data_IF_949077691379
#
_entry.id   IF_949077691379
#
_cell.length_a   1.000
_cell.length_b   1.000
_cell.length_c   1.000
_cell.angle_alpha   90.00
_cell.angle_beta   90.00
_cell.angle_gamma   90.00
#
_symmetry.space_group_name_H-M   'P 1'
#
loop_
_entity.id
_entity.type
_entity.pdbx_description
1 polymer ?
#
# COMPACT_ATOMS: atom_id res chain seq x y z
N UNK A 1 -27.69 -31.09 52.28
CA UNK A 1 -28.11 -30.23 51.89
C UNK A 1 -27.56 -29.36 51.35
N UNK A 2 -26.84 -29.58 50.13
CA UNK A 2 -25.97 -28.52 49.00
C UNK A 2 -27.66 -28.37 48.32
N UNK A 3 -27.38 -26.74 48.65
CA UNK A 3 -28.23 -25.99 47.30
C UNK A 3 -27.38 -25.32 46.90
N UNK A 4 -26.67 -25.07 44.98
CA UNK A 4 -26.69 -23.97 44.15
C UNK A 4 -26.58 -22.94 44.12
N UNK A 5 -26.08 -21.57 44.67
CA UNK A 5 -26.46 -20.45 43.56
C UNK A 5 -25.42 -19.22 43.50
N UNK A 6 -25.26 -18.75 42.16
CA UNK A 6 -24.34 -18.00 41.69
C UNK A 6 -23.40 -18.56 40.90
N UNK A 7 -24.31 -19.01 39.41
CA UNK A 7 -23.43 -18.78 38.17
C UNK A 7 -23.02 -17.30 37.86
N UNK A 8 -21.58 -17.36 37.63
CA UNK A 8 -20.49 -16.23 37.86
C UNK A 8 -20.77 -16.27 35.87
N UNK A 9 -21.48 -15.14 35.55
CA UNK A 9 -21.67 -14.73 34.55
C UNK A 9 -20.26 -14.14 34.13
N UNK A 10 -19.45 -14.71 32.74
CA UNK A 10 -18.23 -14.26 32.07
C UNK A 10 -18.95 -12.87 31.36
N UNK A 11 -17.78 -11.30 31.58
CA UNK A 11 -18.55 -10.58 30.58
C UNK A 11 -18.78 -10.86 29.34
N UNK A 12 -19.59 -10.90 29.08
CA UNK A 12 -19.76 -11.02 27.22
C UNK A 12 -18.73 -10.38 26.85
N UNK A 13 -17.92 -10.56 25.78
CA UNK A 13 -17.05 -9.64 24.62
C UNK A 13 -17.99 -8.68 24.06
N UNK A 14 -17.24 -7.55 24.76
CA UNK A 14 -17.89 -5.86 23.93
C UNK A 14 -17.34 -6.09 22.69
N UNK A 15 -18.23 -6.26 21.32
CA UNK A 15 -17.76 -6.28 20.00
C UNK A 15 -17.74 -4.51 20.04
N UNK A 16 -17.01 -4.10 19.06
CA UNK A 16 -17.26 -2.60 18.48
C UNK A 16 -18.49 -2.84 17.54
N UNK A 17 -18.45 -1.79 16.61
CA UNK A 17 -20.21 -1.73 15.92
C UNK A 17 -19.30 -2.19 14.69
N UNK A 18 -18.20 -3.02 14.68
CA UNK A 18 -18.07 -4.03 13.56
C UNK A 18 -18.10 -5.52 13.50
N UNK A 19 -18.61 -6.03 15.26
CA UNK A 19 -18.43 -7.75 15.18
C UNK A 19 -17.23 -7.99 15.60
N UNK A 20 -16.41 -7.16 15.43
CA UNK A 20 -14.56 -7.55 16.29
C UNK A 20 -14.62 -7.73 17.69
N UNK A 21 -14.49 -8.73 17.96
CA UNK A 21 -14.46 -9.00 19.47
C UNK A 21 -13.26 -8.23 20.28
N UNK A 22 -13.47 -7.55 20.83
CA UNK A 22 -11.56 -6.61 21.24
C UNK A 22 -11.04 -8.17 22.23
N UNK A 23 -10.26 -7.95 20.76
CA UNK A 23 -9.67 -9.13 21.28
C UNK A 23 -8.36 -9.42 21.93
N UNK A 24 -9.17 -10.12 23.12
CA UNK A 24 -8.67 -10.03 24.81
C UNK A 24 -6.87 -9.97 24.54
N UNK A 25 -6.47 -9.58 25.33
CA UNK A 25 -4.67 -9.34 24.98
C UNK A 25 -4.48 -10.73 25.35
N UNK A 26 -3.55 -11.17 24.52
CA UNK A 26 -2.91 -12.59 24.77
C UNK A 26 -2.38 -13.08 26.14
N UNK A 27 -2.59 -13.88 26.30
CA UNK A 27 -2.07 -14.30 28.19
C UNK A 27 -0.44 -14.15 28.28
N UNK A 28 -0.25 -13.54 28.74
CA UNK A 28 1.26 -13.03 29.75
C UNK A 28 1.95 -11.91 28.88
N UNK A 29 0.90 -11.22 28.09
CA UNK A 29 1.60 -9.93 27.42
C UNK A 29 1.20 -9.03 28.29
N UNK A 30 1.86 -7.99 28.77
CA UNK A 30 1.49 -7.08 29.75
C UNK A 30 1.43 -5.53 29.23
N UNK A 31 0.15 -4.96 29.21
CA UNK A 31 -0.45 -4.40 28.26
C UNK A 31 0.48 -2.47 28.54
N UNK A 32 1.13 -2.31 29.90
CA UNK A 32 1.78 -1.32 30.25
C UNK A 32 3.11 -1.54 29.92
N UNK A 33 3.68 -2.62 29.31
CA UNK A 33 5.07 -2.77 28.82
C UNK A 33 5.11 -2.27 27.60
N UNK A 34 4.10 -2.62 26.86
CA UNK A 34 3.80 -2.22 25.72
C UNK A 34 3.49 -0.56 25.32
N UNK A 35 2.71 -0.52 25.81
CA UNK A 35 2.69 1.14 25.52
C UNK A 35 4.04 1.69 26.43
N UNK A 36 4.22 1.82 27.58
CA UNK A 36 5.95 2.25 28.16
C UNK A 36 7.15 2.02 26.88
N UNK A 37 7.59 0.59 26.24
CA UNK A 37 7.92 0.74 25.04
C UNK A 37 7.80 1.59 23.69
N UNK A 38 6.52 1.95 23.58
CA UNK A 38 5.97 2.52 22.61
C UNK A 38 6.32 4.26 22.95
N UNK A 39 6.01 4.23 24.06
CA UNK A 39 6.05 6.18 24.59
C UNK A 39 7.92 6.08 24.44
N UNK A 40 8.44 5.43 24.89
CA UNK A 40 9.99 5.56 24.86
C UNK A 40 10.58 6.05 23.62
N UNK A 41 10.10 4.60 22.60
CA UNK A 41 10.31 4.51 21.17
C UNK A 41 9.80 6.12 20.48
N UNK A 42 8.74 6.22 20.66
CA UNK A 42 8.16 7.76 20.24
C UNK A 42 8.93 8.82 20.77
N UNK A 43 9.20 8.73 21.65
CA UNK A 43 9.89 10.04 22.06
C UNK A 43 11.03 10.39 21.92
N UNK A 44 12.10 8.95 21.31
CA UNK A 44 13.65 8.91 20.97
C UNK A 44 13.15 9.58 19.55
N UNK A 45 12.28 9.14 18.48
CA UNK A 45 11.90 9.51 17.39
C UNK A 45 11.43 10.51 17.18
N UNK A 46 11.24 10.86 18.16
CA UNK A 46 10.22 12.76 17.55
C UNK A 46 9.04 12.17 17.60
N UNK A 47 8.50 11.51 17.64
CA UNK A 47 6.79 11.15 17.11
C UNK A 47 6.30 11.57 19.16
N UNK A 48 6.03 12.93 19.27
CA UNK A 48 5.83 13.17 20.98
C UNK A 48 4.27 13.76 21.18
N UNK A 49 3.49 13.43 19.81
CA UNK A 49 1.72 13.08 20.25
C UNK A 49 1.74 12.06 20.51
N UNK A 50 2.25 10.96 19.44
CA UNK A 50 1.94 9.59 19.80
C UNK A 50 2.63 9.17 21.15
N UNK A 51 3.69 9.79 21.87
CA UNK A 51 4.14 9.50 23.04
C UNK A 51 3.43 9.71 24.39
N UNK A 52 3.02 11.22 24.06
CA UNK A 52 1.75 11.53 25.06
C UNK A 52 0.39 10.91 25.12
N UNK A 53 0.00 10.25 23.61
CA UNK A 53 -1.19 9.74 23.59
C UNK A 53 -1.20 8.06 24.49
N UNK A 54 0.38 7.68 24.29
CA UNK A 54 0.44 6.47 24.84
C UNK A 54 0.46 6.60 26.31
N UNK A 55 1.75 7.55 26.74
CA UNK A 55 1.34 7.50 28.38
C UNK A 55 0.05 8.55 29.00
N UNK A 56 -0.81 9.07 28.21
CA UNK A 56 -2.50 8.69 28.79
C UNK A 56 -2.88 7.71 28.64
N UNK A 57 -2.52 6.57 28.21
CA UNK A 57 -2.94 5.34 28.19
C UNK A 57 -2.25 4.59 29.49
N UNK A 58 -1.36 4.54 29.49
CA UNK A 58 -0.68 4.05 31.19
C UNK A 58 -1.31 4.72 32.15
N UNK A 59 -1.57 6.12 32.21
CA UNK A 59 -2.18 6.61 33.50
C UNK A 59 -3.68 5.63 34.03
N UNK A 60 -4.28 5.07 33.05
CA UNK A 60 -5.56 4.30 33.34
C UNK A 60 -5.24 2.99 33.75
N UNK A 61 -3.95 2.53 33.68
CA UNK A 61 -3.12 0.92 33.79
C UNK A 61 -2.43 0.72 35.15
N UNK A 62 -2.59 -0.21 35.20
CA UNK A 62 -1.97 -0.39 37.00
C UNK A 62 -0.30 -0.66 36.40
N UNK A 63 0.52 0.42 37.36
CA UNK A 63 1.85 0.60 36.57
C UNK A 63 2.41 -0.28 38.06
N UNK A 64 3.72 -1.12 38.04
CA UNK A 64 4.34 -1.28 38.81
C UNK A 64 5.41 -0.14 39.15
N UNK A 65 5.26 -0.44 40.63
CA UNK A 65 6.40 0.56 41.61
C UNK A 65 7.50 1.23 41.19
N UNK A 66 7.92 -0.17 40.50
CA UNK A 66 9.59 0.18 40.16
C UNK A 66 9.45 0.99 38.92
N UNK A 67 8.87 1.37 38.38
CA UNK A 67 8.52 2.04 37.07
C UNK A 67 7.97 3.34 37.10
N UNK A 68 7.06 3.38 37.87
CA UNK A 68 6.16 4.59 38.05
C UNK A 68 7.21 5.39 38.47
N UNK A 69 7.97 6.03 38.87
CA UNK A 69 9.47 7.27 39.17
C UNK A 69 9.73 7.46 37.68
N UNK A 70 9.87 6.19 36.89
CA UNK A 70 10.62 6.47 35.49
C UNK A 70 9.45 7.15 34.41
N UNK A 71 8.27 6.35 34.64
CA UNK A 71 7.12 6.66 34.17
C UNK A 71 6.66 8.28 34.26
N UNK A 72 6.89 9.13 35.69
CA UNK A 72 6.47 10.51 35.71
C UNK A 72 7.47 11.24 35.64
N UNK A 73 8.88 11.27 35.05
CA UNK A 73 9.67 12.03 34.63
C UNK A 73 9.23 11.92 32.82
N UNK A 74 9.45 10.98 32.74
CA UNK A 74 9.08 10.61 31.09
C UNK A 74 7.52 11.87 30.81
N UNK A 75 6.89 11.83 31.71
CA UNK A 75 5.60 12.28 31.23
C UNK A 75 5.86 13.89 31.42
N UNK A 76 6.67 14.15 32.59
CA UNK A 76 6.77 15.74 32.60
C UNK A 76 7.90 16.19 31.88
N UNK A 77 8.67 15.10 31.39
CA UNK A 77 9.61 15.40 30.09
C UNK A 77 8.34 15.79 28.56
N UNK A 78 7.56 15.21 28.53
CA UNK A 78 7.13 14.95 27.76
C UNK A 78 6.09 16.40 27.26
N UNK A 79 5.61 17.13 28.42
CA UNK A 79 4.92 17.93 28.29
C UNK A 79 5.95 19.19 27.85
N UNK A 80 6.85 19.36 27.92
CA UNK A 80 7.45 20.72 27.51
C UNK A 80 8.19 20.13 25.84
N UNK A 81 7.46 19.63 25.40
CA UNK A 81 7.81 19.22 23.44
C UNK A 81 6.41 20.09 23.30
N UNK A 82 6.76 19.73 21.87
CA UNK A 82 5.22 20.30 20.60
C UNK A 82 4.25 18.93 21.10
N UNK A 83 3.54 19.30 20.97
CA UNK A 83 2.08 18.49 20.38
C UNK A 83 1.86 17.98 18.90
N UNK A 84 3.32 17.15 18.63
CA UNK A 84 3.42 17.09 17.23
C UNK A 84 4.31 15.82 16.61
N UNK A 85 3.92 14.94 15.69
CA UNK A 85 5.07 13.93 15.36
C UNK A 85 6.02 14.77 14.63
N UNK A 86 7.36 13.96 14.38
CA UNK A 86 7.99 14.17 13.08
C UNK A 86 7.21 14.24 11.90
N UNK A 87 7.47 14.68 10.95
CA UNK A 87 6.61 14.65 9.20
C UNK A 87 6.96 13.46 8.60
N UNK A 88 8.38 13.28 8.74
CA UNK A 88 8.66 11.97 7.96
C UNK A 88 8.27 10.63 8.58
N UNK A 89 7.87 10.39 9.84
CA UNK A 89 6.79 9.24 10.81
C UNK A 89 5.44 9.12 10.10
N UNK A 90 4.70 10.36 9.59
CA UNK A 90 3.93 10.64 9.53
C UNK A 90 3.33 9.62 7.93
N UNK A 91 2.12 8.27 8.56
CA UNK A 91 2.40 8.14 7.22
C UNK A 91 0.50 8.58 6.25
N UNK A 92 1.14 8.67 4.78
CA UNK A 92 0.28 9.48 4.04
C UNK A 92 -0.30 8.71 3.16
N UNK A 93 -1.85 8.42 3.02
CA UNK A 93 -2.72 7.52 2.65
C UNK A 93 -2.37 7.92 0.78
N UNK A 94 -1.96 7.08 0.10
CA UNK A 94 -1.41 7.10 -1.67
C UNK A 94 -2.77 7.51 -2.56
N UNK A 95 -3.93 6.89 -1.84
CA UNK A 95 -4.95 7.11 -2.68
C UNK A 95 -5.95 8.67 -2.25
N UNK A 96 -5.80 9.31 -1.06
CA UNK A 96 -6.69 10.57 -0.86
C UNK A 96 -5.62 11.43 -0.11
N UNK A 97 -4.08 11.25 -0.44
CA UNK A 97 -3.53 12.12 0.33
C UNK A 97 -3.67 12.74 1.38
N UNK A 98 -4.66 12.29 2.15
CA UNK A 98 -4.48 12.55 4.03
C UNK A 98 -3.70 12.09 4.67
N UNK A 99 -3.01 12.72 5.99
CA UNK A 99 -2.35 12.01 6.48
C UNK A 99 -2.84 11.76 7.98
N UNK A 100 -2.31 10.57 8.13
CA UNK A 100 -2.79 10.05 9.18
C UNK A 100 -2.44 9.61 10.17
N UNK A 101 -2.95 9.83 12.04
CA UNK A 101 -2.25 9.44 12.76
C UNK A 101 -1.15 8.24 13.02
N UNK A 102 -0.23 8.11 13.85
CA UNK A 102 0.84 6.90 14.38
C UNK A 102 -0.62 5.77 14.78
N UNK A 103 -1.25 6.49 15.78
CA UNK A 103 -1.76 5.28 17.06
C UNK A 103 -3.50 5.33 16.26
N UNK A 104 -3.59 4.19 15.27
CA UNK A 104 -5.37 4.07 15.11
C UNK A 104 -6.06 3.39 15.61
N UNK A 105 -7.59 3.97 15.52
CA UNK A 105 -8.44 2.66 15.73
C UNK A 105 -8.91 1.70 15.02
N UNK A 106 -8.76 1.99 13.62
CA UNK A 106 -8.90 1.34 13.00
C UNK A 106 -7.87 -0.20 12.45
N UNK A 107 -7.85 -0.71 11.84
CA UNK A 107 -7.08 -1.81 11.03
C UNK A 107 -5.63 -0.68 10.53
N UNK A 108 -5.00 -1.50 9.94
CA UNK A 108 -3.68 -0.91 9.48
C UNK A 108 -4.09 -0.49 7.82
N UNK A 109 -5.09 0.61 8.11
CA UNK A 109 -5.71 1.39 7.17
C UNK A 109 -5.99 3.11 7.04
N UNK A 110 -5.81 3.44 6.45
CA UNK A 110 -6.78 5.16 5.69
C UNK A 110 -7.98 5.31 7.07
N UNK A 111 -7.50 6.72 7.86
CA UNK A 111 -9.02 6.76 8.82
C UNK A 111 -9.96 7.75 8.01
N UNK A 112 -10.02 8.61 7.09
CA UNK A 112 -10.16 9.18 5.90
C UNK A 112 -11.13 7.84 4.85
N UNK A 113 -9.90 7.61 3.79
CA UNK A 113 -10.82 6.42 2.76
C UNK A 113 -10.91 4.99 3.18
N UNK A 114 -10.63 4.81 4.14
CA UNK A 114 -10.74 3.17 4.27
C UNK A 114 -9.16 2.52 3.47
N UNK A 115 -8.44 3.10 2.76
CA UNK A 115 -7.20 2.57 1.94
C UNK A 115 -6.92 1.94 2.90
N UNK A 116 -6.27 0.33 2.45
CA UNK A 116 -5.38 -0.15 3.39
C UNK A 116 -3.82 -0.11 2.70
N UNK A 117 -3.01 0.41 3.88
CA UNK A 117 -1.37 0.95 3.62
C UNK A 117 -0.69 -0.64 3.53
N UNK A 118 -0.27 -0.64 2.25
CA UNK A 118 0.77 -1.23 1.57
C UNK A 118 1.90 -1.06 2.12
N UNK A 119 2.50 -2.43 3.17
CA UNK A 119 3.81 -2.04 3.78
C UNK A 119 5.11 -2.59 3.08
N UNK A 120 6.12 -2.71 2.97
CA UNK A 120 7.35 -3.50 3.03
C UNK A 120 7.40 -4.15 3.86
N UNK A 121 7.77 -5.74 3.43
CA UNK A 121 8.11 -6.46 4.35
C UNK A 121 9.22 -6.91 5.12
N UNK A 122 10.16 -5.87 4.39
CA UNK A 122 11.49 -5.80 5.23
C UNK A 122 11.69 -4.50 6.02
N UNK A 123 11.27 -2.93 5.73
CA UNK A 123 11.44 -2.20 5.82
C UNK A 123 10.17 -1.29 6.77
N UNK A 124 8.96 -1.82 6.48
CA UNK A 124 7.77 -2.03 7.01
C UNK A 124 7.31 -0.35 6.50
N UNK A 125 7.53 0.33 5.39
CA UNK A 125 7.30 1.23 5.05
C UNK A 125 6.65 1.30 3.73
N UNK A 126 5.70 2.36 3.67
CA UNK A 126 4.35 2.41 2.78
C UNK A 126 4.09 2.34 1.58
N UNK A 127 4.09 1.16 0.70
CA UNK A 127 4.33 1.79 -0.89
C UNK A 127 3.33 2.05 -1.45
N UNK A 128 3.56 3.07 -2.45
CA UNK A 128 2.70 3.96 -3.38
C UNK A 128 1.76 2.90 -3.93
N UNK A 129 1.08 1.86 -3.92
CA UNK A 129 0.43 0.81 -3.95
C UNK A 129 -1.09 1.16 -4.03
N UNK A 130 -1.96 0.68 -5.00
CA UNK A 130 -3.19 1.32 -4.80
C UNK A 130 -4.30 -0.53 -5.61
N UNK A 131 -4.93 -0.49 -4.64
CA UNK A 131 -5.78 -2.44 -5.79
C UNK A 131 -6.65 -1.47 -6.23
N UNK A 132 -7.07 -2.38 -7.19
CA UNK A 132 -7.56 -2.09 -8.30
C UNK A 132 -8.63 -3.51 -8.72
N UNK A 133 -9.76 -3.52 -8.58
CA UNK A 133 -10.03 -4.34 -9.43
C UNK A 133 -11.22 -4.10 -10.64
N UNK A 134 -11.13 -5.26 -12.13
CA UNK A 134 -11.55 -5.29 -13.75
C UNK A 134 -13.06 -5.11 -13.46
N UNK A 135 -13.61 -4.32 -14.11
CA UNK A 135 -15.62 -4.08 -13.74
C UNK A 135 -15.96 -5.65 -14.18
N UNK A 136 -17.05 -5.82 -13.78
CA UNK A 136 -17.49 -7.50 -13.68
C UNK A 136 -18.23 -7.57 -15.28
N UNK A 137 -17.77 -6.67 -16.15
CA UNK A 137 -17.60 -6.74 -17.70
C UNK A 137 -16.44 -7.62 -18.73
N UNK A 138 -15.53 -7.81 -17.59
CA UNK A 138 -14.05 -8.25 -18.08
C UNK A 138 -13.71 -9.46 -17.36
N UNK A 139 -13.32 -10.31 -18.25
CA UNK A 139 -12.93 -11.66 -17.98
C UNK A 139 -11.27 -11.21 -16.78
N UNK A 140 -11.06 -11.91 -15.92
CA UNK A 140 -9.47 -11.84 -15.74
C UNK A 140 -7.89 -12.35 -16.54
N UNK A 141 -8.42 -12.98 -17.80
CA UNK A 141 -7.85 -12.81 -18.61
C UNK A 141 -7.97 -11.86 -19.75
N UNK A 142 -8.65 -11.07 -19.94
CA UNK A 142 -8.97 -10.20 -20.79
C UNK A 142 -8.43 -8.63 -20.02
N UNK A 143 -8.55 -8.63 -18.98
CA UNK A 143 -7.92 -7.84 -18.18
C UNK A 143 -6.34 -8.13 -18.59
N UNK A 144 -5.77 -9.25 -18.22
CA UNK A 144 -4.37 -9.52 -18.95
C UNK A 144 -3.86 -9.04 -19.75
N UNK A 145 -4.21 -9.22 -20.61
CA UNK A 145 -4.38 -9.24 -22.01
C UNK A 145 -4.01 -7.34 -22.45
N UNK A 146 -5.38 -7.07 -21.46
CA UNK A 146 -5.15 -5.72 -21.89
C UNK A 146 -4.01 -5.10 -21.07
N UNK A 147 -3.82 -5.01 -19.88
CA UNK A 147 -2.43 -4.74 -19.44
C UNK A 147 -1.03 -5.18 -20.13
N UNK A 148 -0.79 -6.21 -20.70
CA UNK A 148 0.15 -6.63 -21.40
C UNK A 148 0.07 -5.61 -23.08
N UNK A 149 -0.23 -5.44 -23.37
CA UNK A 149 -0.37 -4.70 -24.70
C UNK A 149 -0.25 -3.62 -24.24
N UNK A 150 0.91 -2.39 -25.02
CA UNK A 150 1.28 -0.99 -23.95
C UNK A 150 0.10 -0.24 -24.70
N UNK A 151 -0.02 0.64 -24.11
CA UNK A 151 -1.40 1.89 -24.47
C UNK A 151 -0.64 2.00 -25.54
N UNK A 152 -1.56 1.98 -26.73
CA UNK A 152 -1.39 2.22 -28.21
C UNK A 152 -1.03 3.72 -28.25
N UNK A 153 0.51 4.10 -28.74
CA UNK A 153 0.91 4.87 -29.41
C UNK A 153 -0.44 5.77 -30.25
N UNK A 154 -1.15 6.92 -29.19
CA UNK A 154 -2.33 7.67 -30.34
C UNK A 154 -0.97 7.97 -31.56
N UNK A 155 -1.80 7.41 -32.69
CA UNK A 155 -0.93 8.07 -33.65
C UNK A 155 -0.76 9.14 -33.76
N UNK A 156 0.15 9.90 -33.63
CA UNK A 156 -0.04 11.33 -34.13
C UNK A 156 0.15 11.51 -35.46
N UNK A 157 -1.11 11.82 -35.98
CA UNK A 157 -1.30 12.39 -36.98
C UNK A 157 -0.50 13.53 -36.78
N UNK A 158 1.04 13.73 -37.68
CA UNK A 158 1.94 15.02 -37.44
C UNK A 158 1.27 15.96 -38.16
N UNK A 159 0.88 16.92 -37.09
CA UNK A 159 -0.28 18.15 -37.64
C UNK A 159 0.49 18.91 -38.45
N UNK A 160 1.50 18.56 -39.29
CA UNK A 160 2.56 19.24 -39.87
C UNK A 160 1.61 19.67 -41.78
N UNK A 161 1.21 20.55 -42.07
CA UNK A 161 0.35 21.09 -43.26
C UNK A 161 1.32 21.86 -43.96
N UNK A 162 1.91 20.92 -44.84
CA UNK A 162 2.70 22.02 -46.13
C UNK A 162 1.84 23.12 -47.06
N UNK A 163 1.80 23.85 -47.04
CA UNK A 163 0.96 24.57 -47.89
C UNK A 163 2.31 25.89 -48.89
N UNK A 164 1.67 25.50 -50.18
CA UNK A 164 2.40 25.93 -51.33
C UNK A 164 1.84 27.15 -51.77
N UNK A 165 1.95 28.63 -51.12
CA UNK A 165 1.42 30.09 -51.36
C UNK A 165 2.70 30.76 -52.15
N UNK A 166 2.23 31.41 -53.05
CA UNK A 166 3.20 32.17 -53.99
C UNK A 166 4.81 31.77 -54.16
N UNK A 167 4.81 30.87 -54.07
CA UNK A 167 5.81 30.08 -54.71
C UNK A 167 7.47 29.95 -53.72
N UNK A 168 6.68 30.16 -52.31
CA UNK A 168 7.66 29.92 -51.06
C UNK A 168 6.71 29.23 -50.45
N UNK A 169 7.13 27.71 -50.14
CA UNK A 169 6.94 26.81 -49.00
C UNK A 169 7.15 27.21 -47.76
N UNK A 170 5.78 27.39 -47.23
CA UNK A 170 5.64 27.51 -45.71
C UNK A 170 4.60 26.52 -45.16
N UNK A 171 5.70 26.13 -43.91
CA UNK A 171 4.94 25.10 -43.05
C UNK A 171 4.29 25.99 -41.86
N UNK A 172 2.87 25.11 -41.75
CA UNK A 172 2.04 25.97 -40.66
C UNK A 172 2.23 24.73 -39.80
N UNK A 173 2.04 25.32 -38.35
CA UNK A 173 2.70 23.95 -37.06
C UNK A 173 0.68 24.93 -37.06
N UNK A 174 -0.24 24.01 -37.31
CA UNK A 174 -1.61 24.26 -36.93
C UNK A 174 -2.14 22.94 -36.34
N UNK A 175 -1.46 22.44 -34.92
CA UNK A 175 -1.69 21.75 -34.54
C UNK A 175 -2.25 22.46 -32.73
N UNK A 176 -2.90 22.08 -31.83
CA UNK A 176 -2.96 22.43 -30.53
C UNK A 176 -1.56 21.78 -30.21
N UNK A 177 -0.50 22.70 -29.46
CA UNK A 177 0.41 22.16 -28.80
C UNK A 177 0.10 21.06 -27.74
N UNK A 178 1.10 19.54 -27.91
CA UNK A 178 0.69 19.06 -27.27
C UNK A 178 1.56 18.82 -26.11
N UNK A 179 0.26 19.97 -25.04
CA UNK A 179 1.05 20.32 -24.13
C UNK A 179 0.42 21.05 -22.96
N UNK A 180 -1.05 21.22 -23.50
CA UNK A 180 -2.12 22.01 -22.91
C UNK A 180 -3.35 21.20 -22.48
N UNK A 181 -3.64 19.42 -22.65
CA UNK A 181 -4.24 19.00 -22.05
C UNK A 181 -3.73 18.51 -21.07
N UNK A 182 -3.32 19.10 -19.72
CA UNK A 182 -3.22 18.17 -18.63
C UNK A 182 -3.83 16.85 -18.22
N UNK A 183 -2.84 15.50 -18.98
CA UNK A 183 -3.26 14.45 -19.29
C UNK A 183 -3.18 13.78 -17.80
N UNK A 184 -4.69 14.25 -17.08
CA UNK A 184 -4.82 13.34 -15.22
C UNK A 184 -5.17 11.68 -16.39
N UNK A 185 -4.07 11.04 -16.08
CA UNK A 185 -4.48 9.46 -16.09
C UNK A 185 -6.04 9.01 -15.74
N UNK A 186 -6.71 8.76 -16.76
CA UNK A 186 -8.36 8.41 -16.58
C UNK A 186 -8.52 7.33 -14.90
N UNK A 187 -7.22 6.80 -15.16
CA UNK A 187 -7.19 6.12 -13.49
C UNK A 187 -7.35 7.08 -12.63
N UNK A 188 -6.86 7.97 -12.70
CA UNK A 188 -6.39 9.43 -11.24
C UNK A 188 -7.99 10.02 -11.40
N UNK A 189 -8.21 10.00 -12.48
CA UNK A 189 -9.82 10.40 -12.45
C UNK A 189 -10.30 9.90 -11.85
N UNK A 190 -11.07 8.70 -12.26
CA UNK A 190 -11.80 7.43 -11.40
C UNK A 190 -11.55 7.15 -9.97
N UNK A 191 -10.04 7.21 -9.93
CA UNK A 191 -9.70 7.51 -7.84
C UNK A 191 -10.32 8.66 -7.31
N UNK A 192 -10.16 9.48 -7.90
CA UNK A 192 -11.12 10.88 -7.18
C UNK A 192 -12.33 11.31 -7.44
N UNK A 193 -12.81 10.45 -8.13
CA UNK A 193 -14.69 10.61 -8.22
C UNK A 193 -14.69 9.28 -7.50
N UNK A 194 -13.81 8.17 -6.63
CA UNK A 194 -14.22 7.42 -6.38
C UNK A 194 -13.94 7.80 -4.56
N UNK A 195 -13.36 8.45 -4.42
CA UNK A 195 -13.04 9.17 -3.18
C UNK A 195 -13.70 10.07 -2.62
N UNK A 196 -14.79 10.84 -3.64
CA UNK A 196 -15.97 11.43 -3.80
C UNK A 196 -16.71 11.05 -2.53
N UNK A 197 -17.16 9.34 -3.06
CA UNK A 197 -18.53 8.76 -3.09
C UNK A 197 -18.51 7.75 -1.47
N UNK A 198 -16.67 8.29 -1.10
CA UNK A 198 -16.50 7.50 0.44
C UNK A 198 -17.20 7.99 1.59
N UNK A 199 -18.13 6.88 2.08
CA UNK A 199 -19.27 7.17 3.27
C UNK A 199 -17.79 7.06 4.14
N UNK A 200 -17.65 7.95 5.44
CA UNK A 200 -16.81 7.60 6.54
C UNK A 200 -17.35 6.46 7.69
N UNK A 201 -16.34 5.69 7.85
CA UNK A 201 -17.10 4.64 8.57
C UNK A 201 -17.32 3.17 7.81
N UNK A 202 -17.67 3.10 5.98
CA UNK A 202 -18.17 2.22 5.31
C UNK A 202 -16.90 1.36 5.16
N UNK A 203 -17.22 0.38 4.61
CA UNK A 203 -16.23 -0.88 4.42
C UNK A 203 -15.59 -0.30 2.97
N UNK A 204 -14.03 -0.16 2.52
CA UNK A 204 -13.57 -0.01 1.76
C UNK A 204 -13.17 -1.15 0.50
N UNK A 205 -14.23 -0.60 -0.41
CA UNK A 205 -13.91 -1.05 -1.54
C UNK A 205 -12.63 -0.94 -2.85
N UNK A 206 -11.99 -1.75 -3.39
CA UNK A 206 -11.21 -1.83 -4.23
C UNK A 206 -11.94 -0.58 -5.58
N UNK A 207 -10.91 0.19 -6.50
CA UNK A 207 -11.42 0.49 -7.23
C UNK A 207 -11.85 -0.50 -8.52
N UNK A 208 -12.92 0.37 -8.93
CA UNK A 208 -13.44 -0.34 -10.31
C UNK A 208 -13.42 0.35 -11.71
N UNK A 209 -12.26 -0.82 -12.33
CA UNK A 209 -11.48 -0.02 -13.67
C UNK A 209 -12.00 -0.77 -14.79
N UNK A 210 -12.67 0.58 -15.89
CA UNK A 210 -13.48 -0.20 -16.78
C UNK A 210 -12.36 -0.30 -17.63
N UNK A 211 -12.54 -1.15 -19.01
CA UNK A 211 -12.27 -1.66 -20.09
C UNK A 211 -10.88 -0.14 -20.73
N UNK A 212 -10.93 0.91 -20.80
CA UNK A 212 -10.82 1.97 -21.46
C UNK A 212 -9.37 2.87 -20.35
N UNK A 213 -9.75 2.25 -19.31
CA UNK A 213 -8.87 2.75 -18.50
C UNK A 213 -7.53 1.54 -18.48
N UNK A 214 -7.89 0.61 -18.07
CA UNK A 214 -7.15 -0.91 -18.31
C UNK A 214 -6.11 -0.45 -19.55
N UNK A 215 -6.64 -0.10 -21.08
CA UNK A 215 -5.87 0.03 -21.84
C UNK A 215 -4.79 1.28 -21.85
N UNK A 216 -5.18 2.48 -21.35
CA UNK A 216 -4.35 3.22 -21.24
C UNK A 216 -2.97 2.99 -19.78
N UNK A 217 -3.45 1.87 -19.17
CA UNK A 217 -2.71 1.91 -17.72
C UNK A 217 -0.67 1.30 -18.55
N UNK A 218 0.02 1.76 -18.24
CA UNK A 218 1.23 1.60 -18.41
C UNK A 218 1.69 0.19 -17.74
N UNK A 219 1.93 -0.75 -18.57
CA UNK A 219 2.29 -2.31 -17.84
C UNK A 219 3.40 -2.29 -16.94
N UNK A 220 4.28 -1.19 -16.95
CA UNK A 220 5.31 -1.28 -15.76
C UNK A 220 4.87 -0.69 -14.48
N UNK A 221 3.79 -0.44 -14.24
CA UNK A 221 3.52 0.41 -13.10
C UNK A 221 2.51 -0.47 -12.72
N UNK A 222 1.61 -1.87 -13.03
CA UNK A 222 0.93 -2.90 -12.64
C UNK A 222 1.08 -4.17 -12.18
N UNK A 223 1.42 -4.00 -10.88
CA UNK A 223 1.51 -5.55 -10.43
C UNK A 223 -0.05 -6.50 -10.02
N UNK A 224 0.93 -7.95 -10.16
CA UNK A 224 -0.38 -8.67 -10.46
C UNK A 224 0.37 -10.00 -9.37
N UNK A 225 -0.81 -9.97 -8.45
CA UNK A 225 -0.82 -10.75 -7.06
C UNK A 225 -1.44 -12.34 -7.52
N UNK A 226 -1.13 -13.21 -8.46
CA UNK A 226 -2.03 -14.56 -8.60
C UNK A 226 -1.64 -15.60 -7.46
N UNK A 227 -2.74 -15.73 -6.36
CA UNK A 227 -2.57 -16.89 -4.96
C UNK A 227 -2.83 -17.89 -5.66
N UNK A 228 -4.10 -18.12 -6.74
CA UNK A 228 -4.36 -19.33 -7.44
C UNK A 228 -3.39 -20.58 -7.28
N UNK A 229 -2.36 -20.44 -7.44
CA UNK A 229 -1.11 -21.66 -7.06
C UNK A 229 -1.33 -22.26 -5.80
N UNK A 230 -1.79 -20.95 -4.82
CA UNK A 230 -1.64 -21.97 -3.09
C UNK A 230 -3.31 -21.96 -2.45
N UNK A 231 -4.11 -21.29 -3.55
CA UNK A 231 -5.24 -21.67 -2.98
C UNK A 231 -6.28 -21.44 -3.93
N UNK A 232 -7.21 -22.30 -5.15
CA UNK A 232 -7.65 -21.67 -5.94
C UNK A 232 -9.02 -20.60 -5.98
N UNK A 233 -9.77 -20.93 -4.96
CA UNK A 233 -10.77 -19.93 -4.81
C UNK A 233 -10.65 -18.27 -4.39
N UNK A 234 -9.22 -17.99 -4.52
CA UNK A 234 -9.09 -16.80 -3.93
C UNK A 234 -8.87 -15.68 -5.55
N UNK A 235 -9.49 -14.80 -5.10
CA UNK A 235 -9.64 -13.91 -5.86
C UNK A 235 -7.94 -13.46 -6.96
N UNK A 236 -7.47 -12.81 -7.58
CA UNK A 236 -6.47 -12.39 -8.27
C UNK A 236 -6.74 -10.76 -7.88
N UNK A 237 -5.78 -10.15 -7.76
CA UNK A 237 -5.54 -9.06 -6.87
C UNK A 237 -4.99 -7.97 -8.07
N UNK A 238 -5.32 -6.44 -8.52
CA UNK A 238 -4.26 -6.35 -9.31
C UNK A 238 -4.24 -4.52 -8.29
N UNK A 239 -2.65 -4.43 -8.66
CA UNK A 239 -2.02 -3.32 -7.66
C UNK A 239 -1.61 -2.08 -8.81
N UNK A 240 -1.72 -1.08 -8.83
CA UNK A 240 -1.21 0.03 -9.62
C UNK A 240 -0.26 0.63 -8.60
N UNK A 241 1.22 0.87 -9.13
CA UNK A 241 1.99 2.12 -8.61
C UNK A 241 1.80 3.73 -8.58
N UNK A 242 1.67 4.10 -7.68
CA UNK A 242 1.04 5.57 -7.87
C UNK A 242 2.55 6.58 -8.37
N UNK A 243 3.42 6.06 -8.07
CA UNK A 243 4.79 7.11 -7.73
C UNK A 243 5.85 6.01 -8.73
N UNK A 244 6.07 5.57 -10.12
CA UNK A 244 6.67 4.42 -10.47
C UNK A 244 8.18 5.22 -10.24
N UNK A 245 8.93 6.60 -9.81
CA UNK A 245 10.09 6.40 -9.28
C UNK A 245 10.66 5.69 -7.98
N UNK A 246 9.67 4.79 -7.03
CA UNK A 246 9.78 3.88 -6.07
C UNK A 246 9.88 2.81 -6.81
N UNK A 247 11.03 1.84 -7.08
CA UNK A 247 11.15 0.76 -7.48
C UNK A 247 10.70 -0.44 -6.76
N UNK A 248 9.33 -1.29 -6.65
CA UNK A 248 8.49 -2.31 -5.99
C UNK A 248 9.10 -3.21 -6.75
N UNK A 249 9.68 -4.33 -6.01
CA UNK A 249 9.40 -5.89 -6.47
C UNK A 249 8.33 -6.78 -5.80
N UNK A 250 7.68 -7.63 -6.13
CA UNK A 250 6.95 -8.68 -5.63
C UNK A 250 7.48 -9.86 -5.69
N UNK A 251 7.04 -11.00 -4.60
CA UNK A 251 7.83 -12.28 -4.92
C UNK A 251 6.59 -13.16 -5.43
N UNK A 252 6.96 -14.57 -6.73
CA UNK A 252 5.83 -14.92 -6.96
C UNK A 252 5.13 -15.69 -6.21
N UNK A 253 6.19 -16.33 -5.12
CA UNK A 253 5.58 -17.40 -4.73
C UNK A 253 4.94 -17.05 -3.01
N UNK A 254 5.08 -15.67 -2.64
CA UNK A 254 4.66 -15.20 -1.59
C UNK A 254 4.01 -13.85 -1.48
N UNK A 255 4.05 -13.38 -2.74
CA UNK A 255 2.90 -11.97 -3.42
C UNK A 255 3.27 -10.86 -2.55
N UNK A 256 4.48 -10.83 -1.91
CA UNK A 256 4.91 -9.64 -0.65
C UNK A 256 5.61 -9.01 -1.18
N UNK A 257 5.44 -7.37 -0.88
CA UNK A 257 5.81 -6.67 -1.98
C UNK A 257 6.58 -5.44 -0.98
N UNK A 258 8.39 -5.76 -2.15
CA UNK A 258 9.06 -5.21 -1.36
C UNK A 258 9.72 -3.59 -2.03
N UNK A 259 11.07 -3.23 -1.66
CA UNK A 259 11.80 -2.34 -2.27
C UNK A 259 12.59 -3.07 -3.37
N UNK A 260 12.75 -3.04 -4.32
CA UNK A 260 13.56 -3.54 -5.01
C UNK A 260 14.88 -4.02 -5.10
N UNK A 261 15.63 -2.59 -5.01
CA UNK A 261 17.37 -2.71 -4.05
C UNK A 261 17.20 -3.58 -2.57
N UNK A 262 16.48 -3.27 -1.55
CA UNK A 262 16.82 -4.31 -0.84
C UNK A 262 16.06 -6.10 -1.05
N UNK A 263 14.93 -5.61 -1.74
CA UNK A 263 14.97 -7.47 -1.94
C UNK A 263 16.08 -7.71 -3.06
N UNK A 264 16.94 -7.11 -4.06
CA UNK A 264 17.87 -7.49 -4.67
C UNK A 264 19.58 -8.08 -3.85
N UNK A 265 19.20 -6.90 -2.94
CA UNK A 265 20.19 -7.15 -1.79
C UNK A 265 19.82 -8.47 -0.80
N UNK A 266 18.94 -8.49 -0.24
CA UNK A 266 18.90 -9.50 0.65
C UNK A 266 18.74 -10.91 -0.70
N UNK A 267 18.41 -10.93 -1.74
CA UNK A 267 18.50 -12.19 -2.57
C UNK A 267 19.85 -12.43 -3.19
N UNK A 268 20.76 -11.51 -3.18
CA UNK A 268 22.11 -11.80 -3.56
C UNK A 268 22.98 -12.70 -2.02
N UNK A 269 22.57 -12.46 -1.06
CA UNK A 269 22.97 -12.45 0.24
C UNK A 269 22.44 -14.01 0.60
N UNK A 270 21.21 -14.48 0.85
CA UNK A 270 20.74 -15.80 0.99
C UNK A 270 20.19 -16.19 -0.24
N UNK A 271 20.42 -15.88 -1.42
CA UNK A 271 19.99 -16.71 -2.52
C UNK A 271 18.63 -17.33 -2.89
N UNK A 272 17.50 -16.77 -1.92
CA UNK A 272 16.25 -16.85 -1.52
C UNK A 272 15.33 -15.75 -1.20
N UNK A 273 13.98 -15.99 -1.19
CA UNK A 273 13.10 -14.96 -0.23
C UNK A 273 13.61 -14.74 0.88
N UNK A 274 13.36 -13.34 1.10
CA UNK A 274 13.89 -13.09 2.83
C UNK A 274 12.94 -13.64 3.52
N UNK A 275 11.43 -13.76 3.22
CA UNK A 275 9.94 -14.09 3.71
C UNK A 275 9.62 -15.72 3.86
N UNK A 276 9.83 -15.65 2.71
CA UNK A 276 9.22 -17.53 2.50
C UNK A 276 10.23 -18.54 2.06
N UNK A 277 11.47 -17.87 2.19
CA UNK A 277 12.84 -18.90 1.63
C UNK A 277 12.95 -19.38 0.58
N UNK A 278 11.88 -19.53 -0.72
CA UNK A 278 11.50 -19.51 -2.29
C UNK A 278 12.87 -19.03 -2.87
N UNK A 279 13.54 -19.96 -3.97
CA UNK A 279 14.61 -20.01 -4.61
C UNK A 279 14.06 -19.83 -6.02
N UNK A 280 12.72 -19.06 -6.42
CA UNK A 280 12.23 -19.20 -8.16
C UNK A 280 12.34 -17.47 -7.62
N UNK A 281 13.12 -17.10 -8.81
CA UNK A 281 13.22 -15.62 -9.24
C UNK A 281 12.13 -15.40 -10.08
N UNK A 282 10.79 -15.86 -9.71
CA UNK A 282 9.71 -15.37 -10.51
C UNK A 282 9.55 -14.18 -9.46
N UNK A 283 10.29 -13.21 -9.90
CA UNK A 283 9.77 -11.64 -10.05
C UNK A 283 9.36 -11.40 -10.42
N UNK A 284 7.70 -11.16 -9.89
CA UNK A 284 6.37 -10.41 -10.50
C UNK A 284 7.26 -9.19 -11.18
N UNK A 285 7.89 -9.72 -12.59
CA UNK A 285 8.26 -8.58 -13.48
C UNK A 285 6.87 -7.61 -13.81
N UNK A 286 6.76 -6.49 -13.96
CA UNK A 286 5.65 -5.64 -14.31
C UNK A 286 5.44 -6.11 -15.61
N UNK A 287 3.94 -6.52 -15.80
CA UNK A 287 3.73 -6.69 -16.82
C UNK A 287 4.65 -6.48 -18.51
N UNK A 288 5.73 -6.71 -18.93
CA UNK A 288 6.67 -6.51 -19.96
C UNK A 288 5.74 -6.86 -20.88
N UNK A 289 5.48 -5.33 -21.88
CA UNK A 289 4.69 -5.43 -23.21
C UNK A 289 6.28 -6.39 -24.26
N UNK A 290 5.65 -6.91 -25.25
CA UNK A 290 6.23 -7.70 -26.33
C UNK A 290 6.68 -6.96 -27.09
N UNK A 291 8.40 -7.09 -26.85
CA UNK A 291 9.17 -6.25 -28.10
C UNK A 291 10.66 -5.56 -27.61
N UNK A 292 12.14 -6.39 -28.24
CA UNK A 292 12.75 -6.72 -29.12
C UNK A 292 14.02 -7.37 -28.17
N UNK A 293 14.39 -7.97 -30.09
CA UNK A 293 15.14 -9.28 -30.13
C UNK A 293 16.08 -9.52 -29.62
N UNK A 294 16.85 -10.30 -29.25
CA UNK A 294 18.29 -11.02 -29.60
C UNK A 294 19.14 -11.58 -28.20
N UNK A 295 19.54 -12.24 -27.53
CA UNK A 295 20.41 -12.76 -26.69
C UNK A 295 20.53 -13.93 -26.37
N UNK A 296 21.64 -14.48 -27.06
CA UNK A 296 21.39 -16.37 -26.92
C UNK A 296 22.42 -15.95 -25.44
N UNK A 297 22.04 -17.55 -24.92
CA UNK A 297 22.93 -17.89 -23.69
C UNK A 297 22.72 -19.13 -23.46
N UNK A 298 23.08 -19.88 -24.26
CA UNK A 298 23.48 -21.52 -24.19
C UNK A 298 23.00 -22.41 -22.78
N UNK A 299 22.48 -23.19 -23.47
CA UNK A 299 22.75 -24.85 -22.31
C UNK A 299 23.86 -24.90 -22.31
N UNK A 300 24.44 -25.11 -20.94
CA UNK A 300 25.62 -25.67 -20.31
C UNK A 300 25.13 -27.05 -19.78
N UNK A 301 25.10 -28.25 -20.55
CA UNK A 301 25.36 -29.49 -20.18
C UNK A 301 26.46 -29.73 -19.78
N UNK A 302 26.70 -30.79 -18.61
CA UNK A 302 27.71 -31.45 -18.04
C UNK A 302 29.07 -30.55 -17.07
N UNK A 303 29.58 -31.15 -16.31
CA UNK A 303 29.64 -32.43 -15.93
C UNK A 303 28.87 -32.59 -14.65
#
# INVERSE_FOLDING_TARGET
VRQPSGGVSNPTPQANARGHLLREVPLGISRVYILYALAKQAQSLGAYKLARMAYEKLQVLRVPSTWQHQIDLSCLSIRSKAYSDQDELIPVCNWCMTSNPLLRSNLDSCVNCGHPFMRTFLGFDILPLVEFQPEGNISTEEALKLIANEPGAKKSTDGWRESTRGGAEVMSLDAPMPGDEAGTDLFLQKMLDAASYFVPGGQYQPLQVDRDTLAELPPAEVYIVDMRKFAPLLPIRFYRSMVPEVAIAVCGTCGHFFHQENWELEFLVHKACPYCGSKEIDAAVPVAGPGGPGGGGNTMTSL
#
